data_IF_716137163035
#
_entry.id   IF_716137163035
#
_cell.length_a   1.000
_cell.length_b   1.000
_cell.length_c   1.000
_cell.angle_alpha   90.00
_cell.angle_beta   90.00
_cell.angle_gamma   90.00
#
_symmetry.space_group_name_H-M   'P 1'
#
loop_
_entity.id
_entity.type
_entity.pdbx_description
1 polymer ?
#
# COMPACT_ATOMS: atom_id res chain seq x y z
N UNK A 1 -5.67 0.64 -14.33
CA UNK A 1 -6.19 1.24 -15.52
C UNK A 1 -6.48 2.34 -16.16
N UNK A 2 -5.96 2.84 -17.34
CA UNK A 2 -5.79 3.98 -17.84
C UNK A 2 -6.03 3.59 -19.67
N UNK A 3 -7.32 4.06 -20.01
CA UNK A 3 -7.80 3.56 -21.22
C UNK A 3 -7.19 1.91 -21.85
N UNK A 4 -6.39 1.65 -22.42
CA UNK A 4 -6.12 0.47 -23.09
C UNK A 4 -4.88 -0.24 -21.68
N UNK A 5 -4.00 0.64 -21.62
CA UNK A 5 -3.14 0.29 -20.20
C UNK A 5 -3.12 -0.18 -18.80
N UNK A 6 -2.76 -1.44 -18.60
CA UNK A 6 -2.64 -1.50 -17.19
C UNK A 6 -1.42 -0.52 -16.70
N UNK A 7 -1.75 -0.12 -15.60
CA UNK A 7 -0.53 0.53 -14.47
C UNK A 7 -0.49 -0.24 -13.69
N UNK A 8 0.70 -0.27 -13.00
CA UNK A 8 1.01 -1.28 -11.68
C UNK A 8 2.58 -0.60 -11.87
N UNK A 9 2.56 -0.59 -9.90
CA UNK A 9 4.32 -0.28 -9.73
C UNK A 9 4.25 1.11 -9.92
N UNK A 10 4.04 2.04 -10.08
CA UNK A 10 4.36 3.42 -10.49
C UNK A 10 2.97 4.68 -9.77
N UNK A 11 3.52 5.68 -9.86
CA UNK A 11 2.39 6.75 -9.42
C UNK A 11 1.17 7.02 -10.75
N UNK A 12 0.05 7.09 -10.42
CA UNK A 12 -1.06 7.43 -11.49
C UNK A 12 -0.79 8.70 -11.51
N UNK A 13 -0.06 9.33 -12.65
CA UNK A 13 -0.19 10.53 -13.56
C UNK A 13 -0.54 10.57 -14.70
N UNK A 14 -1.84 10.80 -15.53
CA UNK A 14 -1.81 11.60 -16.79
C UNK A 14 -2.25 12.16 -17.42
N UNK A 15 -1.12 12.24 -18.34
CA UNK A 15 -1.13 14.27 -19.06
C UNK A 15 0.12 14.83 -18.56
N UNK A 16 0.09 16.09 -19.23
CA UNK A 16 1.05 16.94 -18.97
C UNK A 16 0.34 18.38 -19.21
N UNK A 17 1.00 19.41 -18.26
CA UNK A 17 0.15 20.64 -17.99
C UNK A 17 -1.08 20.14 -17.46
N UNK A 18 -1.94 19.56 -18.28
CA UNK A 18 -3.91 19.61 -18.01
C UNK A 18 -3.60 17.88 -17.59
N UNK A 19 -3.85 17.49 -16.07
CA UNK A 19 -3.84 16.41 -15.28
C UNK A 19 -5.23 15.91 -15.75
N UNK A 20 -5.40 14.20 -15.91
CA UNK A 20 -6.84 13.84 -16.12
C UNK A 20 -7.32 14.05 -14.21
N UNK A 21 -8.45 14.08 -14.21
CA UNK A 21 -9.06 14.44 -12.63
C UNK A 21 -8.79 13.06 -11.76
N UNK A 22 -8.32 12.12 -11.87
CA UNK A 22 -7.98 10.76 -11.39
C UNK A 22 -6.62 10.71 -11.06
N UNK A 23 -5.71 11.79 -11.28
CA UNK A 23 -3.93 11.73 -10.94
C UNK A 23 -4.52 12.35 -9.79
N UNK A 24 -3.22 11.55 -9.15
CA UNK A 24 -2.34 11.90 -8.05
C UNK A 24 -2.23 13.25 -8.26
N UNK A 25 -2.59 13.44 -7.42
CA UNK A 25 -2.33 15.32 -6.56
C UNK A 25 -0.89 16.26 -6.90
N UNK A 26 -0.49 14.76 -5.42
CA UNK A 26 1.40 15.38 -5.23
C UNK A 26 2.19 14.51 -6.64
N UNK A 27 1.67 13.76 -7.64
CA UNK A 27 2.35 12.78 -8.43
C UNK A 27 2.32 13.76 -9.51
N UNK A 28 1.39 14.65 -9.67
CA UNK A 28 1.16 15.65 -10.98
C UNK A 28 1.50 17.39 -10.52
N UNK A 29 1.83 16.98 -9.00
CA UNK A 29 2.85 18.85 -9.29
C UNK A 29 4.31 18.63 -8.71
N UNK A 30 4.46 16.87 -8.66
CA UNK A 30 6.19 16.90 -8.59
C UNK A 30 6.19 17.08 -10.16
N UNK A 31 5.84 16.27 -11.35
CA UNK A 31 6.23 16.11 -12.66
C UNK A 31 5.88 17.10 -13.44
N UNK A 32 5.30 18.31 -12.60
CA UNK A 32 4.73 19.84 -13.08
C UNK A 32 6.33 20.48 -12.45
N UNK A 33 7.08 19.83 -11.43
CA UNK A 33 7.82 20.65 -10.90
C UNK A 33 7.56 21.95 -10.02
N UNK A 34 6.40 21.72 -9.42
CA UNK A 34 5.87 22.83 -8.42
C UNK A 34 6.50 22.51 -7.47
N UNK A 35 6.42 21.29 -6.74
CA UNK A 35 6.73 20.69 -5.61
C UNK A 35 7.93 19.44 -5.91
N UNK A 36 8.76 19.11 -4.40
CA UNK A 36 9.79 18.03 -4.94
C UNK A 36 9.35 16.95 -3.93
N UNK A 37 9.67 15.60 -4.43
CA UNK A 37 9.42 14.72 -3.67
C UNK A 37 9.95 14.72 -2.24
N UNK A 38 10.85 15.32 -1.86
CA UNK A 38 11.67 15.57 -0.66
C UNK A 38 11.02 16.20 0.58
N UNK A 39 10.39 17.52 0.09
CA UNK A 39 10.28 18.50 1.00
C UNK A 39 8.91 19.29 0.62
N UNK A 40 8.16 18.10 -0.14
CA UNK A 40 6.86 18.64 -0.75
C UNK A 40 6.93 20.18 -1.14
N UNK A 41 5.81 21.17 -0.71
CA UNK A 41 5.85 22.30 -1.01
C UNK A 41 4.25 22.66 -1.44
N UNK A 42 4.03 23.61 -2.28
CA UNK A 42 2.80 24.14 -2.33
C UNK A 42 2.32 24.98 -3.35
N UNK A 43 1.42 25.01 -4.40
CA UNK A 43 0.75 25.38 -5.27
C UNK A 43 -0.88 25.47 -5.47
N UNK A 44 -1.21 26.01 -6.85
CA UNK A 44 -2.55 26.61 -6.87
C UNK A 44 -2.51 25.35 -8.12
N UNK A 45 -4.06 24.56 -7.90
CA UNK A 45 -4.94 23.64 -8.58
C UNK A 45 -5.96 24.49 -9.13
N UNK A 46 -5.71 24.61 -10.52
CA UNK A 46 -7.02 25.17 -11.18
C UNK A 46 -7.82 24.07 -11.72
N UNK A 47 -9.22 23.36 -12.03
CA UNK A 47 -10.00 22.64 -12.60
C UNK A 47 -10.35 23.62 -13.81
N UNK A 48 -9.95 22.51 -15.24
CA UNK A 48 -10.19 23.28 -15.95
C UNK A 48 -11.24 22.21 -17.14
N UNK A 49 -11.63 21.33 -16.49
CA UNK A 49 -12.94 21.06 -16.76
C UNK A 49 -12.97 19.68 -18.06
N UNK A 50 -13.64 19.73 -18.93
CA UNK A 50 -13.49 18.68 -19.83
C UNK A 50 -11.94 18.82 -20.62
N UNK A 51 -10.79 17.61 -21.15
CA UNK A 51 -10.23 18.09 -21.73
C UNK A 51 -10.14 16.74 -22.52
N UNK A 52 -9.33 16.65 -23.74
CA UNK A 52 -9.15 16.02 -24.64
C UNK A 52 -7.64 15.40 -25.15
N UNK A 53 -7.35 14.52 -25.23
CA UNK A 53 -6.04 13.48 -25.44
C UNK A 53 -4.49 14.10 -24.56
N UNK A 54 -4.53 13.48 -23.67
CA UNK A 54 -3.62 13.84 -22.25
C UNK A 54 -2.38 13.16 -23.16
N UNK A 55 -1.21 13.76 -23.27
CA UNK A 55 0.31 13.63 -23.43
C UNK A 55 0.95 12.83 -22.79
N UNK A 56 1.62 11.91 -22.65
CA UNK A 56 2.71 11.39 -22.07
C UNK A 56 4.34 11.96 -22.36
N UNK A 57 4.96 12.43 -20.92
CA UNK A 57 5.97 12.75 -20.91
C UNK A 57 6.81 12.33 -19.39
N UNK A 58 8.04 12.35 -19.65
CA UNK A 58 8.86 12.00 -18.34
C UNK A 58 9.79 13.11 -18.00
N UNK A 59 9.02 13.97 -16.74
CA UNK A 59 9.44 15.22 -16.15
C UNK A 59 9.70 14.71 -15.06
N UNK A 60 10.70 15.23 -14.21
CA UNK A 60 10.91 15.39 -12.53
C UNK A 60 11.13 14.03 -12.35
N UNK A 61 11.80 13.09 -12.67
CA UNK A 61 11.15 11.37 -12.13
C UNK A 61 10.10 10.99 -12.19
N UNK A 62 9.45 12.03 -12.48
CA UNK A 62 7.61 10.45 -12.80
C UNK A 62 7.97 11.13 -14.19
N UNK A 63 7.45 9.45 -15.15
CA UNK A 63 6.81 9.49 -16.48
C UNK A 63 5.13 9.35 -16.00
N UNK A 64 4.87 10.34 -17.11
CA UNK A 64 2.86 10.46 -17.10
C UNK A 64 2.51 8.92 -18.08
N UNK A 65 1.51 9.09 -17.81
CA UNK A 65 0.72 8.23 -18.54
C UNK A 65 -0.17 8.56 -19.92
N UNK A 66 -0.11 8.90 -20.83
CA UNK A 66 -0.96 9.12 -22.02
C UNK A 66 -2.14 8.40 -22.14
N UNK A 67 -3.03 9.02 -22.45
CA UNK A 67 -4.80 9.02 -22.95
C UNK A 67 -5.04 9.47 -23.98
N UNK A 68 -4.95 9.03 -24.74
CA UNK A 68 -5.72 9.21 -26.33
C UNK A 68 -7.21 9.29 -26.73
N UNK A 69 -7.91 9.70 -25.31
CA UNK A 69 -9.62 10.28 -25.23
C UNK A 69 -10.01 11.60 -24.66
N UNK A 70 -11.10 11.78 -24.63
CA UNK A 70 -11.44 12.67 -23.83
C UNK A 70 -11.93 12.72 -22.37
N UNK A 71 -11.74 13.30 -21.50
CA UNK A 71 -12.23 12.99 -20.04
C UNK A 71 -12.90 13.97 -19.19
N UNK A 72 -14.06 14.04 -18.98
CA UNK A 72 -14.89 15.03 -18.35
C UNK A 72 -14.16 15.97 -17.23
N UNK A 73 -13.30 15.68 -16.57
CA UNK A 73 -12.66 16.56 -15.60
C UNK A 73 -10.81 16.55 -15.40
N UNK A 74 -10.43 17.35 -15.64
CA UNK A 74 -9.05 18.14 -15.75
C UNK A 74 -8.22 18.85 -14.54
N UNK A 75 -7.74 18.81 -14.54
CA UNK A 75 -6.53 20.09 -13.37
C UNK A 75 -5.40 20.22 -14.02
N UNK A 76 -4.86 21.46 -13.88
CA UNK A 76 -3.47 21.82 -14.14
C UNK A 76 -2.58 22.42 -12.58
N UNK A 77 -1.30 21.86 -12.42
CA UNK A 77 -1.01 22.75 -11.31
C UNK A 77 -0.09 23.69 -11.68
N UNK A 78 0.08 24.95 -10.80
CA UNK A 78 1.29 26.05 -10.89
C UNK A 78 1.65 26.33 -9.69
N UNK A 79 2.84 27.23 -9.36
CA UNK A 79 3.01 27.73 -8.36
C UNK A 79 2.68 29.01 -8.16
N UNK A 80 2.15 29.26 -7.22
CA UNK A 80 1.88 30.92 -6.67
C UNK A 80 2.23 31.37 -5.42
N UNK A 81 3.09 32.24 -5.98
CA UNK A 81 4.12 32.99 -5.32
C UNK A 81 3.32 33.80 -3.66
N UNK A 82 2.28 33.85 -3.79
CA UNK A 82 1.11 34.44 -3.10
C UNK A 82 0.73 33.40 -2.30
N UNK A 83 0.55 32.18 -2.07
CA UNK A 83 0.95 30.94 -1.03
C UNK A 83 2.24 30.22 -0.26
N UNK A 84 2.48 30.65 0.92
CA UNK A 84 3.62 30.44 1.56
C UNK A 84 2.90 29.49 2.09
N UNK A 85 3.96 27.81 2.49
CA UNK A 85 3.53 26.83 3.65
C UNK A 85 4.69 26.48 3.88
N UNK A 86 4.21 26.26 5.58
CA UNK A 86 5.64 25.76 6.36
C UNK A 86 6.11 24.45 5.68
N UNK A 87 7.58 24.40 6.00
CA UNK A 87 8.56 23.60 5.42
C UNK A 87 7.85 21.92 6.22
N UNK A 88 7.97 20.87 5.94
CA UNK A 88 8.09 19.17 6.26
C UNK A 88 8.73 19.50 7.39
N UNK A 89 8.18 19.78 9.05
CA UNK A 89 9.22 19.57 10.18
C UNK A 89 9.38 18.16 10.61
N UNK A 90 9.45 17.10 9.82
CA UNK A 90 9.93 15.20 9.95
C UNK A 90 11.34 15.61 10.10
N UNK A 91 12.10 15.86 9.74
CA UNK A 91 13.23 15.56 9.13
C UNK A 91 14.04 16.57 10.71
N UNK A 92 13.80 17.61 10.68
CA UNK A 92 13.95 18.49 12.22
C UNK A 92 13.73 17.39 13.40
N UNK A 93 12.19 17.20 13.39
CA UNK A 93 11.70 16.46 14.35
C UNK A 93 12.41 14.49 14.91
N UNK A 94 12.85 14.61 13.62
CA UNK A 94 14.02 13.07 13.79
C UNK A 94 15.27 13.31 14.24
N UNK A 95 15.45 14.71 13.74
CA UNK A 95 17.17 15.17 14.53
C UNK A 95 16.93 14.62 16.60
N UNK A 96 15.60 15.98 16.64
CA UNK A 96 15.31 15.98 18.00
C UNK A 96 15.24 14.75 18.63
N UNK A 97 14.25 13.56 17.85
CA UNK A 97 13.95 12.50 18.52
C UNK A 97 15.49 11.72 18.58
N UNK A 98 16.08 11.76 17.78
CA UNK A 98 17.62 10.58 17.64
C UNK A 98 18.10 11.20 18.83
N UNK A 99 18.59 12.71 19.15
CA UNK A 99 19.52 13.03 20.38
C UNK A 99 18.60 12.75 21.39
N UNK A 100 17.27 12.68 21.14
CA UNK A 100 16.72 12.67 22.95
C UNK A 100 16.93 11.44 23.42
N UNK A 101 16.67 10.36 22.27
CA UNK A 101 16.71 8.86 22.51
C UNK A 101 18.39 8.26 22.96
N UNK A 102 19.10 9.14 22.05
CA UNK A 102 20.72 8.69 22.08
C UNK A 102 20.90 9.24 23.64
N UNK A 103 20.79 10.38 24.05
CA UNK A 103 21.07 10.87 25.44
C UNK A 103 20.66 10.15 26.63
N UNK A 104 19.69 9.51 26.45
CA UNK A 104 18.38 8.79 27.25
C UNK A 104 19.27 7.84 27.81
N UNK A 105 19.67 7.11 26.09
CA UNK A 105 20.45 5.82 26.28
C UNK A 105 22.17 5.63 26.77
N UNK A 106 22.80 6.78 26.36
CA UNK A 106 24.13 6.97 27.10
C UNK A 106 23.78 7.38 28.46
N UNK A 107 22.98 7.83 28.85
CA UNK A 107 23.08 8.36 30.11
C UNK A 107 22.41 7.42 31.23
N UNK A 108 21.71 6.11 30.74
CA UNK A 108 21.35 5.28 31.82
C UNK A 108 21.81 4.14 31.68
N UNK A 109 22.19 3.90 32.73
CA UNK A 109 22.76 2.07 32.82
C UNK A 109 21.51 1.35 33.91
N UNK A 110 20.12 1.62 33.66
CA UNK A 110 19.35 0.80 33.98
C UNK A 110 18.16 0.44 32.60
N UNK A 111 18.24 -0.58 32.47
CA UNK A 111 17.25 -1.82 31.61
C UNK A 111 16.21 -1.01 31.63
N UNK A 112 15.19 -0.57 32.30
CA UNK A 112 14.19 0.37 31.96
C UNK A 112 13.96 1.20 31.40
N UNK A 113 15.20 1.90 30.63
CA UNK A 113 15.20 2.42 29.90
C UNK A 113 14.50 2.33 28.67
N UNK A 114 13.97 1.43 28.24
CA UNK A 114 13.31 0.74 27.32
C UNK A 114 11.83 1.60 27.28
N UNK A 115 11.24 1.65 28.35
CA UNK A 115 9.97 2.07 28.77
C UNK A 115 9.87 3.44 27.82
N UNK A 116 10.74 4.55 28.57
CA UNK A 116 10.53 5.74 27.76
C UNK A 116 11.25 5.66 26.40
N UNK A 117 12.54 5.03 26.01
CA UNK A 117 12.67 5.33 24.48
C UNK A 117 11.30 4.75 23.68
N UNK A 118 10.99 3.53 24.13
CA UNK A 118 9.65 2.83 23.18
C UNK A 118 8.55 3.85 23.10
N UNK A 119 8.17 4.61 24.05
CA UNK A 119 7.13 5.25 23.82
C UNK A 119 7.50 6.85 23.15
N UNK A 120 8.68 7.25 23.01
CA UNK A 120 9.18 8.26 22.21
C UNK A 120 9.37 8.01 21.10
N UNK A 121 9.41 6.75 20.67
CA UNK A 121 9.76 6.10 19.21
C UNK A 121 8.43 5.78 18.97
N UNK A 122 7.77 5.64 19.46
CA UNK A 122 5.94 5.35 19.30
C UNK A 122 5.35 6.46 18.95
N UNK A 123 5.55 7.42 19.95
CA UNK A 123 5.22 8.69 19.68
C UNK A 123 5.82 9.59 18.06
N UNK A 124 7.14 9.19 17.87
CA UNK A 124 7.67 9.85 17.00
C UNK A 124 7.17 9.28 14.97
N UNK A 125 6.56 7.87 15.56
CA UNK A 125 6.03 7.15 14.31
C UNK A 125 4.64 7.71 14.36
N UNK A 126 3.86 7.77 15.72
CA UNK A 126 2.30 8.13 15.20
C UNK A 126 2.06 9.53 15.20
N UNK A 127 3.29 10.26 15.08
CA UNK A 127 3.15 11.69 14.81
C UNK A 127 3.53 12.45 13.65
N UNK A 128 4.65 12.11 13.66
CA UNK A 128 5.98 12.58 12.32
C UNK A 128 6.58 11.43 11.32
N UNK A 129 7.13 10.49 11.86
CA UNK A 129 7.66 9.68 10.46
C UNK A 129 6.15 8.87 9.29
N UNK A 130 5.69 8.48 10.15
CA UNK A 130 4.56 8.02 9.44
C UNK A 130 3.33 7.93 10.23
N UNK A 131 2.58 8.60 10.06
CA UNK A 131 1.43 8.63 11.06
C UNK A 131 0.06 7.89 10.25
N UNK A 132 -1.38 7.42 11.03
CA UNK A 132 -2.11 6.74 10.63
C UNK A 132 -2.99 7.63 9.70
N UNK A 133 -3.72 7.54 9.07
CA UNK A 133 -4.28 7.59 8.42
C UNK A 133 -5.71 8.60 8.99
N UNK A 134 -5.69 9.78 8.62
CA UNK A 134 -6.88 10.98 9.47
C UNK A 134 -7.75 11.23 8.42
N UNK A 135 -9.09 11.60 9.14
CA UNK A 135 -10.37 11.23 8.00
C UNK A 135 -9.65 13.03 7.45
N UNK A 136 -10.63 12.91 6.26
CA UNK A 136 -10.64 14.10 5.52
C UNK A 136 -11.81 15.16 5.75
N UNK A 137 -12.25 15.00 6.63
CA UNK A 137 -13.86 15.28 7.14
C UNK A 137 -13.23 16.54 8.41
N UNK A 138 -12.19 16.22 9.22
CA UNK A 138 -11.28 17.32 9.77
C UNK A 138 -10.51 18.06 9.46
N UNK A 139 -10.78 18.97 9.96
CA UNK A 139 -10.08 20.78 9.18
C UNK A 139 -8.61 20.06 9.74
N UNK A 140 -7.94 19.53 10.30
CA UNK A 140 -6.67 19.61 11.43
C UNK A 140 -6.47 17.83 11.38
N UNK A 141 -5.34 17.22 11.44
CA UNK A 141 -4.91 16.00 11.55
C UNK A 141 -4.50 15.57 12.65
N UNK A 142 -4.52 16.43 13.16
CA UNK A 142 -3.93 16.46 15.34
C UNK A 142 -4.73 15.62 15.93
N UNK A 143 -5.90 15.49 16.24
CA UNK A 143 -7.13 14.96 16.89
C UNK A 143 -7.11 13.27 16.33
N UNK A 144 -7.18 13.52 15.40
CA UNK A 144 -6.98 12.05 14.71
C UNK A 144 -5.65 11.30 15.24
N UNK A 145 -4.76 12.12 14.62
CA UNK A 145 -3.13 11.07 15.15
C UNK A 145 -3.37 10.68 16.68
N UNK A 146 -3.70 11.89 17.34
CA UNK A 146 -3.94 12.03 19.27
C UNK A 146 -5.06 10.47 19.22
N UNK A 147 -6.18 10.27 18.89
CA UNK A 147 -7.15 9.40 18.75
C UNK A 147 -6.03 7.76 18.93
N UNK A 148 -5.86 8.07 17.69
CA UNK A 148 -5.15 6.71 17.08
C UNK A 148 -3.83 6.42 18.03
N UNK A 149 -2.81 7.04 18.53
CA UNK A 149 -2.28 6.93 19.27
C UNK A 149 -2.46 6.97 20.46
N UNK A 150 -3.36 6.66 21.25
CA UNK A 150 -4.35 6.58 22.90
C UNK A 150 -4.61 5.31 22.41
N UNK A 151 -5.28 5.02 21.23
CA UNK A 151 -6.16 3.39 21.05
C UNK A 151 -4.90 2.75 21.14
N UNK A 152 -4.01 2.93 20.28
CA UNK A 152 -2.87 2.31 20.36
C UNK A 152 -1.99 1.57 21.17
N UNK A 153 -1.02 2.70 21.85
CA UNK A 153 0.01 2.99 23.00
C UNK A 153 -0.18 1.86 24.04
N UNK A 154 -1.66 1.87 24.78
CA UNK A 154 -1.98 1.27 26.06
C UNK A 154 -1.72 -0.30 25.53
N UNK A 155 -2.57 -0.96 24.52
CA UNK A 155 -2.08 -2.18 24.05
C UNK A 155 -0.96 -2.78 23.86
N UNK A 156 -0.21 -1.70 23.60
CA UNK A 156 1.23 -1.65 22.83
C UNK A 156 2.44 -1.73 24.33
N UNK A 157 1.72 -0.79 24.94
CA UNK A 157 2.81 -0.94 26.32
C UNK A 157 2.31 -2.15 27.19
N UNK A 158 1.27 -2.62 27.21
CA UNK A 158 0.78 -3.79 28.08
C UNK A 158 2.07 -5.16 27.38
N UNK A 159 1.95 -5.19 26.01
CA UNK A 159 3.11 -5.85 25.30
C UNK A 159 4.51 -6.06 25.82
N UNK A 160 4.58 -4.78 25.15
CA UNK A 160 6.07 -4.20 25.78
C UNK A 160 6.73 -5.17 27.54
N UNK A 161 5.69 -4.78 27.98
CA UNK A 161 5.71 -5.05 29.71
C UNK A 161 6.16 -6.89 29.46
N UNK A 162 5.28 -7.57 28.47
CA UNK A 162 5.74 -8.86 28.07
C UNK A 162 6.98 -8.91 27.65
N UNK A 163 7.34 -8.45 26.74
CA UNK A 163 8.56 -8.55 26.09
C UNK A 163 9.83 -7.71 26.35
N UNK A 164 9.21 -7.20 27.24
CA UNK A 164 10.61 -6.66 28.66
C UNK A 164 10.88 -7.87 29.50
N UNK A 165 10.07 -8.19 29.84
CA UNK A 165 10.18 -9.19 31.09
C UNK A 165 10.90 -10.75 30.20
N UNK A 166 10.80 -10.83 29.36
CA UNK A 166 10.74 -12.42 28.46
C UNK A 166 12.09 -12.41 27.56
N UNK A 167 11.92 -11.50 26.71
CA UNK A 167 13.49 -11.08 25.77
C UNK A 167 14.45 -9.91 26.13
N UNK A 168 13.98 -8.43 26.43
CA UNK A 168 14.81 -7.42 26.15
C UNK A 168 15.89 -6.76 27.69
N UNK A 169 14.99 -7.13 28.96
CA UNK A 169 15.57 -7.02 30.15
C UNK A 169 17.22 -8.08 30.09
N UNK A 170 16.96 -9.31 29.66
CA UNK A 170 18.31 -10.04 29.54
C UNK A 170 19.01 -9.42 28.53
N UNK A 171 18.84 -8.86 27.16
CA UNK A 171 20.03 -8.67 26.30
C UNK A 171 20.64 -7.33 26.57
N UNK A 172 19.89 -6.50 27.25
CA UNK A 172 20.26 -4.84 28.04
C UNK A 172 21.03 -4.75 29.12
N UNK A 173 20.24 -5.64 30.45
CA UNK A 173 21.36 -5.60 31.97
C UNK A 173 22.63 -5.87 32.20
N UNK A 174 23.72 -4.88 32.87
CA UNK A 174 24.50 -5.07 33.02
C UNK A 174 25.31 -4.47 32.01
N UNK A 175 24.62 -4.14 30.44
CA UNK A 175 26.15 -3.00 29.65
C UNK A 175 27.03 -2.40 30.48
N UNK A 176 27.88 -2.18 30.29
CA UNK A 176 29.07 -1.47 30.19
C UNK A 176 29.43 -0.48 29.28
N UNK A 177 29.04 -0.87 28.08
CA UNK A 177 29.65 -0.51 26.75
C UNK A 177 28.21 0.72 26.12
N UNK A 178 28.12 1.43 26.97
CA UNK A 178 26.78 2.16 26.34
C UNK A 178 26.55 2.97 24.89
N UNK A 179 27.69 3.27 24.53
CA UNK A 179 27.94 3.59 23.03
C UNK A 179 27.24 2.84 22.27
N UNK A 180 28.33 1.16 22.55
CA UNK A 180 27.59 0.26 21.65
C UNK A 180 26.21 -0.24 21.66
N UNK A 181 25.51 -0.01 23.08
CA UNK A 181 24.12 -0.33 23.36
C UNK A 181 23.73 0.53 22.38
N UNK A 182 23.87 2.06 22.04
CA UNK A 182 23.63 3.27 21.32
C UNK A 182 23.18 2.95 20.10
N UNK A 183 24.48 2.07 19.47
CA UNK A 183 24.73 1.82 18.32
C UNK A 183 24.10 1.08 17.41
N UNK A 184 23.92 -0.14 18.43
CA UNK A 184 23.63 -0.88 17.72
C UNK A 184 22.28 -1.36 18.21
N UNK A 185 22.13 -1.58 19.54
CA UNK A 185 19.91 -1.76 19.84
C UNK A 185 19.31 -0.42 19.67
N UNK A 186 19.54 1.05 19.98
CA UNK A 186 19.16 2.30 19.85
C UNK A 186 18.98 2.59 18.27
N UNK A 187 19.55 2.00 17.87
CA UNK A 187 20.21 2.38 16.13
C UNK A 187 19.33 1.13 15.40
N UNK A 188 19.27 -0.38 15.73
CA UNK A 188 18.62 -1.12 14.97
C UNK A 188 16.99 -0.75 15.61
N UNK A 189 16.56 -0.13 16.49
CA UNK A 189 15.39 0.40 16.72
C UNK A 189 14.84 1.26 16.03
N UNK A 190 15.37 2.45 16.03
CA UNK A 190 15.20 3.55 14.65
C UNK A 190 15.36 3.11 13.32
N UNK A 191 16.26 2.17 12.97
CA UNK A 191 16.02 1.26 11.26
C UNK A 191 14.63 0.68 11.47
N UNK A 192 14.37 0.09 12.02
CA UNK A 192 12.94 -0.73 12.25
C UNK A 192 11.58 0.51 12.35
N UNK A 193 11.84 1.32 13.05
CA UNK A 193 10.78 2.20 13.20
C UNK A 193 10.73 2.45 12.05
N UNK A 194 11.55 3.19 11.42
CA UNK A 194 11.47 3.77 10.22
C UNK A 194 11.55 3.21 8.74
N UNK A 195 11.13 2.08 9.06
CA UNK A 195 10.86 1.00 8.08
C UNK A 195 10.61 1.37 6.56
N UNK A 196 9.39 2.26 6.39
CA UNK A 196 8.90 2.80 5.18
C UNK A 196 10.07 3.85 4.66
N UNK A 197 11.46 3.67 5.24
CA UNK A 197 12.35 4.71 4.45
C UNK A 197 13.65 3.62 4.54
N UNK A 198 13.32 2.94 5.20
CA UNK A 198 14.96 1.42 5.71
C UNK A 198 14.57 0.51 4.27
N UNK A 199 13.34 -0.12 4.68
CA UNK A 199 13.63 -1.46 3.78
C UNK A 199 12.12 -1.10 2.94
N UNK A 200 11.65 0.12 2.12
CA UNK A 200 10.71 0.31 1.48
C UNK A 200 11.31 0.18 -0.16
N UNK A 201 12.85 0.58 -0.07
CA UNK A 201 13.29 -0.05 -1.26
C UNK A 201 13.54 -0.72 -1.72
N UNK A 202 13.22 -1.91 -1.07
CA UNK A 202 13.31 -3.26 -1.02
C UNK A 202 12.33 -3.82 -2.23
N UNK A 203 12.41 -4.37 -3.73
CA UNK A 203 10.96 -4.42 -4.46
C UNK A 203 10.59 -5.36 -3.93
N UNK A 204 9.96 -6.07 -2.89
CA UNK A 204 9.06 -7.09 -2.28
C UNK A 204 8.06 -6.22 -1.68
N UNK A 205 6.68 -5.96 -2.57
CA UNK A 205 5.52 -5.41 -1.94
C UNK A 205 4.95 -6.71 -1.35
N UNK A 206 4.72 -8.15 -1.97
CA UNK A 206 3.95 -9.19 -1.32
C UNK A 206 5.12 -10.31 -1.94
N UNK A 207 4.52 -11.60 -1.09
CA UNK A 207 5.09 -12.56 -1.16
C UNK A 207 4.21 -13.64 -2.65
N UNK A 208 3.52 -13.09 -3.45
CA UNK A 208 2.55 -13.45 -4.48
C UNK A 208 3.91 -14.26 -5.24
N UNK A 209 3.35 -15.32 -5.99
CA UNK A 209 4.34 -15.85 -7.57
C UNK A 209 3.95 -14.41 -8.37
N UNK A 210 2.95 -13.88 -8.40
CA UNK A 210 2.25 -12.93 -9.49
C UNK A 210 2.92 -11.86 -9.42
N UNK A 211 2.95 -11.45 -8.02
CA UNK A 211 3.93 -9.86 -7.62
C UNK A 211 5.21 -10.01 -7.64
N UNK A 212 5.85 -11.09 -7.65
CA UNK A 212 7.32 -11.22 -7.69
C UNK A 212 8.19 -11.66 -8.96
N UNK A 213 7.10 -11.73 -10.05
CA UNK A 213 7.08 -11.74 -11.45
C UNK A 213 7.13 -10.46 -11.89
N UNK A 214 6.31 -9.81 -12.07
CA UNK A 214 6.04 -8.08 -12.06
C UNK A 214 6.86 -7.16 -11.54
N UNK A 215 7.68 -7.71 -10.42
CA UNK A 215 8.22 -6.50 -10.29
C UNK A 215 9.93 -6.81 -10.06
N UNK A 216 10.53 -6.51 -10.97
CA UNK A 216 12.08 -6.14 -11.36
C UNK A 216 13.12 -6.28 -10.15
N UNK A 217 13.91 -7.53 -10.03
CA UNK A 217 14.82 -7.73 -9.17
C UNK A 217 13.97 -8.25 -7.81
N UNK A 218 12.57 -8.27 -7.48
CA UNK A 218 12.18 -9.13 -6.24
C UNK A 218 12.82 -10.70 -5.88
N UNK A 219 13.20 -11.42 -6.94
CA UNK A 219 13.09 -12.74 -6.83
C UNK A 219 14.96 -12.52 -6.02
N UNK A 220 15.62 -11.87 -6.51
CA UNK A 220 17.19 -11.68 -6.24
C UNK A 220 16.81 -11.27 -4.91
N UNK A 221 16.34 -9.80 -4.46
CA UNK A 221 15.88 -9.81 -3.40
C UNK A 221 15.55 -10.70 -2.14
N UNK A 222 14.69 -11.11 -2.73
CA UNK A 222 14.20 -12.54 -1.87
C UNK A 222 15.26 -13.97 -1.04
N UNK A 223 15.95 -13.77 -2.52
CA UNK A 223 17.47 -15.08 -1.99
C UNK A 223 18.14 -14.58 -1.39
N UNK A 224 18.62 -13.17 -1.51
CA UNK A 224 19.30 -12.50 -0.40
C UNK A 224 18.56 -13.15 0.71
N UNK A 225 17.74 -12.15 0.97
CA UNK A 225 17.33 -11.93 2.76
C UNK A 225 16.70 -13.28 3.19
N UNK A 226 16.58 -14.20 2.50
CA UNK A 226 16.60 -15.29 3.10
C UNK A 226 18.37 -15.92 3.41
N UNK A 227 19.08 -15.54 2.59
CA UNK A 227 20.60 -16.18 3.08
C UNK A 227 20.63 -15.43 4.21
N UNK A 228 20.81 -14.59 4.22
CA UNK A 228 21.26 -13.43 5.62
C UNK A 228 20.36 -14.23 6.92
N UNK A 229 19.10 -14.10 6.58
CA UNK A 229 18.29 -15.09 7.97
C UNK A 229 18.53 -16.40 8.12
N UNK A 230 19.02 -16.96 7.46
CA UNK A 230 19.60 -18.26 7.65
C UNK A 230 20.70 -17.89 8.13
N UNK A 231 21.63 -16.99 7.82
CA UNK A 231 22.81 -17.02 8.65
C UNK A 231 22.34 -16.60 9.74
N UNK A 232 21.98 -15.58 9.92
CA UNK A 232 21.14 -15.27 11.43
C UNK A 232 20.98 -16.46 12.38
N UNK A 233 19.73 -17.04 11.82
CA UNK A 233 18.84 -18.22 12.78
C UNK A 233 20.36 -19.04 13.25
N UNK A 234 21.20 -19.81 12.17
CA UNK A 234 22.30 -20.58 12.53
C UNK A 234 22.71 -20.05 13.46
N UNK A 235 23.55 -18.64 13.47
CA UNK A 235 24.41 -17.99 14.37
C UNK A 235 23.41 -18.13 15.95
N UNK A 236 22.48 -17.74 15.73
CA UNK A 236 21.51 -17.61 17.27
C UNK A 236 21.27 -18.69 17.92
N UNK A 237 21.03 -19.80 17.15
CA UNK A 237 20.59 -21.30 17.81
C UNK A 237 22.26 -21.85 18.04
N UNK A 238 23.28 -21.43 17.48
CA UNK A 238 25.00 -22.01 17.97
C UNK A 238 25.18 -21.16 19.08
N UNK A 239 24.58 -20.17 19.39
CA UNK A 239 24.63 -19.19 21.02
C UNK A 239 23.68 -19.68 21.91
N UNK A 240 22.58 -19.89 21.70
CA UNK A 240 21.36 -20.79 22.51
C UNK A 240 21.89 -22.39 22.90
N UNK A 241 22.86 -22.85 21.88
CA UNK A 241 23.69 -23.60 22.17
C UNK A 241 24.44 -24.19 23.35
N UNK A 242 25.39 -22.79 22.84
CA UNK A 242 26.45 -22.57 23.37
C UNK A 242 26.03 -22.33 25.55
N UNK A 243 24.84 -21.69 25.24
CA UNK A 243 24.01 -21.22 27.07
C UNK A 243 23.06 -22.23 27.14
N UNK A 244 23.16 -23.65 26.61
CA UNK A 244 22.54 -24.63 27.25
C UNK A 244 20.65 -24.22 27.15
N UNK A 245 19.76 -23.40 26.41
CA UNK A 245 18.87 -22.79 26.37
C UNK A 245 18.10 -23.18 25.34
N UNK A 246 18.80 -24.10 24.07
CA UNK A 246 18.13 -24.53 22.94
C UNK A 246 17.17 -24.96 22.94
N UNK A 247 17.14 -26.22 23.58
CA UNK A 247 15.82 -26.76 24.17
C UNK A 247 14.32 -26.42 24.09
N UNK A 248 14.63 -25.52 25.41
CA UNK A 248 13.57 -24.63 25.65
C UNK A 248 12.85 -23.22 24.55
N UNK A 249 13.70 -23.47 23.77
CA UNK A 249 13.38 -21.84 22.52
C UNK A 249 13.25 -22.95 21.42
N UNK A 250 13.60 -24.17 20.92
CA UNK A 250 13.07 -24.47 20.34
C UNK A 250 11.93 -25.32 20.64
N UNK A 251 10.92 -25.50 21.68
CA UNK A 251 10.25 -26.15 21.83
C UNK A 251 8.99 -24.40 21.89
N UNK A 252 9.85 -23.62 22.54
CA UNK A 252 8.34 -21.90 22.16
C UNK A 252 8.69 -21.87 20.85
N UNK A 253 9.42 -22.55 19.76
CA UNK A 253 9.20 -22.15 18.65
C UNK A 253 8.41 -22.86 17.75
N UNK A 254 8.37 -24.64 18.64
CA UNK A 254 7.31 -25.29 17.79
C UNK A 254 5.97 -25.03 18.65
N UNK A 255 5.93 -24.65 19.57
CA UNK A 255 4.58 -23.85 19.96
C UNK A 255 4.01 -22.55 18.87
N UNK A 256 5.04 -21.70 18.43
CA UNK A 256 4.29 -21.18 17.60
C UNK A 256 3.53 -21.46 15.99
N UNK A 257 4.91 -22.10 15.51
CA UNK A 257 4.82 -23.01 14.27
C UNK A 257 2.82 -24.03 14.30
N UNK A 258 2.97 -24.34 15.77
CA UNK A 258 1.96 -24.91 15.95
C UNK A 258 0.42 -24.33 15.86
N UNK A 259 0.60 -22.78 16.52
CA UNK A 259 -0.21 -22.06 16.32
C UNK A 259 -0.26 -21.32 14.85
N UNK A 260 0.74 -21.07 14.06
CA UNK A 260 0.69 -20.50 12.69
C UNK A 260 0.04 -21.93 11.89
N UNK A 261 -0.19 -23.20 11.98
CA UNK A 261 -0.46 -24.27 11.15
C UNK A 261 -1.84 -24.63 11.33
N UNK A 262 -2.52 -24.14 13.23
CA UNK A 262 -3.86 -23.99 13.82
C UNK A 262 -4.40 -22.64 12.18
N UNK A 263 -4.21 -21.82 12.18
CA UNK A 263 -4.37 -20.81 11.70
C UNK A 263 -4.67 -21.14 10.36
N UNK A 264 -3.62 -21.75 9.38
CA UNK A 264 -3.89 -22.20 8.27
C UNK A 264 -4.58 -23.32 7.80
N UNK A 265 -5.05 -23.81 9.14
CA UNK A 265 -6.56 -24.81 8.79
C UNK A 265 -7.65 -24.30 8.68
N UNK A 266 -7.68 -23.11 9.75
CA UNK A 266 -9.56 -22.58 9.79
C UNK A 266 -9.82 -22.20 8.36
N UNK A 267 -10.74 -22.88 7.52
CA UNK A 267 -11.49 -22.31 6.71
C UNK A 267 -12.03 -20.81 6.70
N UNK A 268 -12.06 -20.38 5.16
CA UNK A 268 -12.62 -19.18 4.86
C UNK A 268 -12.03 -18.03 5.29
N UNK A 269 -10.69 -18.11 5.96
CA UNK A 269 -9.76 -17.13 6.79
C UNK A 269 -8.40 -17.88 5.53
N UNK A 270 -7.52 -16.59 5.80
CA UNK A 270 -5.79 -16.57 5.43
C UNK A 270 -5.20 -15.94 5.93
N UNK A 271 -4.21 -16.74 5.97
CA UNK A 271 -2.89 -16.36 7.24
C UNK A 271 -2.15 -14.90 6.42
N UNK A 272 -1.74 -13.72 7.15
CA UNK A 272 -1.39 -12.83 6.64
C UNK A 272 -0.35 -12.19 7.87
N UNK A 273 0.99 -12.66 8.28
CA UNK A 273 1.74 -12.20 8.80
C UNK A 273 2.23 -10.89 8.93
N UNK A 274 1.47 -9.83 9.50
CA UNK A 274 2.15 -8.31 9.48
C UNK A 274 3.76 -8.30 10.30
N UNK A 275 4.77 -7.05 10.03
CA UNK A 275 5.93 -7.27 10.01
C UNK A 275 6.08 -7.11 11.76
N UNK A 276 4.86 -6.59 12.84
CA UNK A 276 4.89 -6.74 14.17
C UNK A 276 4.44 -7.66 14.71
N UNK A 277 3.77 -8.72 14.07
CA UNK A 277 3.84 -10.08 14.08
C UNK A 277 5.02 -10.88 13.56
N UNK A 278 5.63 -10.37 12.64
CA UNK A 278 7.12 -11.10 12.56
C UNK A 278 7.86 -10.47 13.71
N UNK A 279 8.00 -9.47 13.96
CA UNK A 279 8.78 -8.99 15.39
C UNK A 279 8.76 -10.09 16.53
N UNK A 280 7.41 -10.01 17.10
CA UNK A 280 6.87 -11.04 18.02
C UNK A 280 7.32 -12.41 17.72
N UNK A 281 7.01 -12.61 16.93
CA UNK A 281 7.79 -14.43 16.70
C UNK A 281 9.28 -14.44 16.55
N UNK A 282 10.36 -13.82 15.61
CA UNK A 282 11.25 -13.98 15.94
C UNK A 282 12.30 -12.58 17.64
N UNK A 283 11.37 -12.14 18.26
CA UNK A 283 11.84 -11.20 19.42
C UNK A 283 12.86 -12.10 20.18
N UNK A 284 11.98 -13.37 20.95
CA UNK A 284 12.82 -14.34 21.71
C UNK A 284 14.15 -15.01 21.28
N UNK A 285 14.04 -14.70 20.08
CA UNK A 285 15.55 -15.64 18.95
C UNK A 285 16.49 -14.62 19.44
N UNK A 286 16.46 -13.32 20.22
CA UNK A 286 17.29 -12.22 19.85
C UNK A 286 17.50 -11.96 21.46
N UNK A 287 16.92 -12.94 22.80
CA UNK A 287 17.46 -12.71 23.93
C UNK A 287 18.62 -13.28 24.47
N UNK A 288 20.20 -13.01 23.44
CA UNK A 288 21.41 -13.51 24.01
C UNK A 288 22.24 -12.31 24.27
N UNK A 289 22.97 -11.91 25.22
CA UNK A 289 24.26 -10.63 24.85
C UNK A 289 25.45 -10.78 24.14
N UNK A 290 24.90 -10.71 22.76
CA UNK A 290 25.94 -10.35 22.18
C UNK A 290 25.47 -9.58 20.84
N UNK A 291 26.38 -8.71 20.32
CA UNK A 291 26.32 -7.49 19.79
C UNK A 291 25.35 -7.54 18.24
N UNK A 292 25.32 -8.73 17.43
CA UNK A 292 24.37 -9.06 16.88
C UNK A 292 22.79 -8.78 17.35
N UNK A 293 22.91 -9.26 18.16
CA UNK A 293 21.52 -9.94 18.77
C UNK A 293 20.69 -8.48 19.59
N UNK A 294 21.84 -7.11 19.55
CA UNK A 294 21.29 -6.04 20.32
C UNK A 294 20.55 -5.35 18.70
N UNK A 295 21.58 -5.49 17.95
CA UNK A 295 21.01 -4.66 16.35
C UNK A 295 19.72 -5.19 16.26
N UNK A 296 19.74 -7.15 16.14
CA UNK A 296 18.53 -7.72 15.51
C UNK A 296 16.95 -7.55 16.44
N UNK A 297 17.57 -7.25 17.73
CA UNK A 297 16.70 -6.77 18.48
C UNK A 297 16.03 -5.12 18.48
N UNK A 298 16.65 -4.25 18.18
CA UNK A 298 16.49 -3.57 17.50
C UNK A 298 15.91 -3.56 16.91
N UNK A 299 15.80 -3.78 15.66
CA UNK A 299 15.26 -4.11 14.32
C UNK A 299 14.16 -4.09 14.63
N UNK A 300 13.64 -5.84 15.27
CA UNK A 300 12.33 -5.85 15.55
C UNK A 300 11.44 -5.59 16.34
N UNK A 301 11.82 -4.66 17.47
CA UNK A 301 11.43 -3.70 18.16
C UNK A 301 10.78 -2.23 17.41
N UNK A 302 11.92 -2.26 16.35
CA UNK A 302 11.44 -0.99 15.48
C UNK A 302 10.26 -1.47 14.35
N UNK A 303 10.01 -2.56 14.27
CA UNK A 303 9.34 -3.20 13.21
C UNK A 303 8.17 -3.14 14.10
N UNK A 304 7.73 -3.58 14.81
CA UNK A 304 7.17 -4.02 16.08
C UNK A 304 6.43 -2.29 16.36
N UNK A 305 7.00 -1.44 16.75
CA UNK A 305 6.29 -0.31 16.90
C UNK A 305 5.59 0.45 15.26
N UNK A 306 6.35 0.39 14.44
CA UNK A 306 6.09 1.15 12.94
C UNK A 306 4.97 0.26 12.60
N UNK A 307 4.74 -1.09 12.66
CA UNK A 307 3.37 -1.67 12.19
C UNK A 307 2.67 -1.34 13.37
N UNK A 308 2.38 -1.54 14.36
CA UNK A 308 1.38 -1.11 15.55
C UNK A 308 0.51 0.65 15.26
N UNK A 309 1.60 1.57 15.06
CA UNK A 309 1.74 2.89 15.46
C UNK A 309 0.67 3.55 13.76
N UNK A 310 1.47 2.56 13.20
CA UNK A 310 0.68 3.14 11.96
C UNK A 310 -0.16 2.37 11.16
N UNK A 311 -0.35 1.04 11.21
CA UNK A 311 -1.13 0.18 11.25
C UNK A 311 -1.94 -0.65 11.96
N UNK A 312 -2.21 -0.24 13.32
CA UNK A 312 -2.95 -0.97 14.23
C UNK A 312 -2.47 -2.26 14.38
N UNK A 313 -3.07 -2.79 15.61
CA UNK A 313 -3.31 -4.30 15.78
C UNK A 313 -3.92 -5.51 14.62
N UNK A 314 -3.43 -5.04 13.30
CA UNK A 314 -4.20 -5.73 12.08
C UNK A 314 -4.58 -7.28 12.48
N UNK A 315 -5.21 -7.80 12.42
CA UNK A 315 -5.51 -9.38 11.92
C UNK A 315 -4.28 -10.50 11.60
N UNK A 316 -3.91 -11.28 12.39
CA UNK A 316 -3.31 -12.53 11.69
C UNK A 316 -4.07 -13.02 10.63
N UNK A 317 -5.21 -13.40 10.62
CA UNK A 317 -6.21 -14.67 9.84
C UNK A 317 -7.54 -12.94 9.54
N UNK A 318 -7.29 -12.68 8.13
CA UNK A 318 -7.81 -12.25 7.36
C UNK A 318 -8.77 -12.83 6.07
N UNK A 319 -10.08 -12.28 6.27
CA UNK A 319 -10.89 -12.73 4.46
C UNK A 319 -10.11 -12.72 3.62
N UNK A 320 -10.61 -13.45 2.32
CA UNK A 320 -10.04 -13.12 1.04
C UNK A 320 -10.52 -11.35 0.78
N UNK A 321 -11.62 -11.66 1.09
CA UNK A 321 -12.10 -10.09 0.85
C UNK A 321 -11.48 -8.82 1.47
N UNK A 322 -11.15 -9.02 2.52
CA UNK A 322 -10.10 -8.24 2.76
C UNK A 322 -8.56 -7.96 2.38
N UNK A 323 -8.07 -9.43 2.24
CA UNK A 323 -6.88 -9.01 1.66
C UNK A 323 -7.21 -9.13 0.02
N UNK A 324 -7.90 -8.73 -0.30
CA UNK A 324 -8.21 -8.48 -1.86
C UNK A 324 -7.95 -6.98 -2.18
N UNK A 325 -8.37 -6.23 -1.13
CA UNK A 325 -8.51 -4.82 -1.08
C UNK A 325 -8.93 -4.27 -2.57
N UNK A 326 -8.05 -3.27 -3.50
CA UNK A 326 -8.54 -3.09 -5.42
C UNK A 326 -8.18 -3.98 -5.61
N UNK A 327 -7.46 -5.01 -5.37
CA UNK A 327 -7.02 -6.50 -6.24
C UNK A 327 -8.00 -7.33 -6.92
N UNK A 328 -8.25 -7.63 -8.52
CA UNK A 328 -8.61 -8.41 -9.13
C UNK A 328 -9.71 -9.51 -8.70
N UNK A 329 -10.79 -9.58 -8.34
CA UNK A 329 -11.95 -10.51 -7.90
C UNK A 329 -11.57 -12.10 -9.03
N UNK A 330 -11.11 -12.12 -10.23
CA UNK A 330 -10.79 -13.27 -10.97
C UNK A 330 -12.17 -14.02 -10.91
N UNK A 331 -13.41 -12.79 -11.46
CA UNK A 331 -14.56 -13.30 -11.56
C UNK A 331 -14.55 -13.35 -12.68
N UNK A 332 -16.59 -13.48 -13.28
CA UNK A 332 -16.34 -13.83 -14.50
C UNK A 332 -16.54 -12.73 -15.29
N UNK A 333 -16.32 -12.33 -16.43
CA UNK A 333 -16.27 -11.55 -16.78
C UNK A 333 -17.59 -11.30 -17.90
N UNK A 334 -18.45 -10.24 -18.40
CA UNK A 334 -19.92 -10.35 -19.49
C UNK A 334 -18.58 -10.90 -20.76
N UNK A 335 -19.25 -11.64 -21.41
CA UNK A 335 -18.83 -12.47 -23.34
C UNK A 335 -19.42 -11.46 -24.13
N UNK A 336 -18.67 -10.64 -24.64
CA UNK A 336 -19.20 -9.42 -25.65
C UNK A 336 -19.34 -10.46 -26.88
N UNK A 337 -20.58 -10.01 -27.69
CA UNK A 337 -20.70 -10.57 -28.89
C UNK A 337 -20.39 -9.21 -30.25
N UNK A 338 -20.16 -9.99 -30.66
CA UNK A 338 -19.39 -8.57 -31.90
C UNK A 338 -20.67 -7.59 -32.18
N UNK A 339 -20.35 -6.78 -32.00
CA UNK A 339 -20.72 -5.14 -31.79
C UNK A 339 -21.71 -4.61 -33.37
N UNK A 340 -22.67 -4.41 -32.87
CA UNK A 340 -23.31 -3.83 -34.47
C UNK A 340 -23.11 -2.66 -34.45
N UNK A 341 -22.12 -1.78 -35.30
CA UNK A 341 -21.73 -0.15 -35.78
C UNK A 341 -22.79 0.06 -36.67
N UNK A 342 -23.66 1.01 -36.00
CA UNK A 342 -24.63 1.34 -37.30
C UNK A 342 -23.49 3.33 -37.53
N UNK A 343 -23.08 3.36 -38.80
CA UNK A 343 -22.77 4.72 -39.04
C UNK A 343 -23.91 5.68 -39.89
N UNK A 344 -24.66 6.57 -39.54
CA UNK A 344 -25.27 7.18 -39.84
C UNK A 344 -25.00 8.63 -40.47
N UNK A 345 -25.72 9.23 -40.80
CA UNK A 345 -25.30 10.56 -40.98
C UNK A 345 -24.60 11.70 -40.33
N UNK A 346 -24.88 11.69 -39.40
CA UNK A 346 -24.59 12.61 -37.82
C UNK A 346 -24.08 12.06 -36.77
N UNK A 347 -24.62 10.72 -36.49
CA UNK A 347 -24.25 9.92 -35.07
C UNK A 347 -23.94 8.27 -35.58
N UNK A 348 -22.47 7.90 -35.06
CA UNK A 348 -22.79 6.46 -34.96
C UNK A 348 -23.25 5.92 -33.83
N UNK A 349 -23.94 4.97 -34.29
CA UNK A 349 -24.18 3.88 -32.80
C UNK A 349 -23.79 2.89 -32.78
N UNK A 350 -23.28 2.72 -31.62
CA UNK A 350 -22.54 1.31 -31.58
C UNK A 350 -23.38 0.62 -30.15
N UNK A 351 -23.62 -0.22 -31.04
CA UNK A 351 -24.95 -1.61 -30.17
C UNK A 351 -23.91 -2.82 -29.40
N UNK A 352 -23.93 -2.97 -28.01
CA UNK A 352 -23.21 -4.02 -27.38
C UNK A 352 -24.30 -5.06 -26.36
N UNK A 353 -24.12 -6.25 -27.29
CA UNK A 353 -24.74 -7.23 -26.87
C UNK A 353 -23.67 -8.03 -26.27
N UNK A 354 -24.43 -8.53 -25.08
CA UNK A 354 -23.68 -9.50 -24.35
C UNK A 354 -24.30 -10.59 -23.99
N UNK A 355 -23.57 -11.87 -23.76
CA UNK A 355 -24.29 -13.29 -23.26
C UNK A 355 -25.14 -13.33 -22.08
N UNK A 356 -25.60 -14.25 -22.14
CA UNK A 356 -26.54 -14.94 -20.92
C UNK A 356 -24.96 -14.50 -19.67
N UNK A 357 -25.85 -14.19 -18.41
CA UNK A 357 -25.62 -13.65 -17.01
C UNK A 357 -25.15 -14.94 -16.76
N UNK A 358 -23.74 -15.40 -15.78
CA UNK A 358 -24.30 -16.39 -14.87
C UNK A 358 -25.00 -16.26 -13.45
N UNK A 359 -25.38 -17.50 -12.96
CA UNK A 359 -26.40 -17.61 -12.08
C UNK A 359 -25.31 -16.66 -10.42
N UNK A 360 -26.75 -16.09 -10.34
CA UNK A 360 -26.59 -15.24 -8.96
C UNK A 360 -26.15 -13.64 -9.23
N UNK A 361 -25.46 -13.35 -10.44
CA UNK A 361 -25.39 -11.47 -10.55
C UNK A 361 -26.78 -10.92 -10.77
N UNK A 362 -26.52 -9.46 -10.35
CA UNK A 362 -27.83 -8.70 -9.87
C UNK A 362 -27.79 -7.65 -11.44
N UNK A 363 -26.56 -7.31 -12.14
CA UNK A 363 -26.84 -6.99 -13.50
C UNK A 363 -24.96 -6.48 -13.63
N UNK A 364 -25.39 -5.34 -14.79
CA UNK A 364 -24.21 -5.35 -15.91
C UNK A 364 -23.53 -3.92 -15.52
N UNK A 365 -22.21 -3.32 -15.49
CA UNK A 365 -21.81 -1.91 -15.51
C UNK A 365 -20.93 -2.05 -16.46
N UNK A 366 -20.93 -0.55 -16.71
CA UNK A 366 -20.18 -0.26 -18.61
C UNK A 366 -19.39 1.37 -18.12
N UNK A 367 -18.45 0.64 -18.43
CA UNK A 367 -17.51 1.99 -18.67
C UNK A 367 -17.07 2.48 -20.37
N UNK A 368 -16.99 3.64 -20.24
CA UNK A 368 -16.43 4.26 -21.32
C UNK A 368 -15.70 5.20 -21.21
N UNK A 369 -14.32 5.41 -21.44
CA UNK A 369 -13.58 6.46 -21.04
C UNK A 369 -13.22 6.15 -19.75
N UNK A 370 -12.64 5.17 -18.97
CA UNK A 370 -12.71 4.75 -17.79
C UNK A 370 -13.63 5.16 -16.79
N UNK A 371 -14.88 5.72 -17.17
CA UNK A 371 -16.07 6.07 -16.66
C UNK A 371 -17.61 5.29 -16.57
N UNK A 372 -18.29 5.31 -15.15
CA UNK A 372 -19.16 4.31 -15.53
C UNK A 372 -19.96 5.43 -16.38
N UNK A 373 -20.90 4.72 -17.13
CA UNK A 373 -21.55 5.14 -18.03
C UNK A 373 -23.05 4.71 -18.22
N UNK A 374 -23.24 3.39 -17.76
CA UNK A 374 -24.01 2.44 -17.44
C UNK A 374 -24.15 1.67 -16.57
N UNK A 375 -25.83 1.72 -15.30
CA UNK A 375 -25.51 -0.08 -14.63
C UNK A 375 -27.00 0.14 -14.88
N UNK A 376 -27.75 -1.33 -15.15
CA UNK A 376 -28.76 -1.80 -14.71
C UNK A 376 -28.64 -3.44 -14.31
N UNK A 377 -29.40 -3.26 -13.93
CA UNK A 377 -29.67 -4.71 -12.70
C UNK A 377 -30.62 -5.58 -13.58
N UNK A 378 -30.95 -6.43 -13.62
CA UNK A 378 -31.86 -7.59 -14.29
C UNK A 378 -33.54 -7.29 -13.52
N UNK A 379 -33.32 -7.09 -12.24
CA UNK A 379 -34.72 -7.33 -11.32
C UNK A 379 -35.26 -6.25 -12.01
N UNK A 380 -34.86 -4.53 -12.27
CA UNK A 380 -35.20 -3.50 -11.92
C UNK A 380 -36.69 -3.32 -12.89
N UNK A 381 -37.13 -3.98 -14.04
CA UNK A 381 -38.07 -3.98 -14.98
C UNK A 381 -38.79 -4.36 -15.77
N UNK A 382 -39.85 -4.51 -16.30
CA UNK A 382 -40.81 -5.42 -17.15
C UNK A 382 -40.51 -5.61 -18.43
N UNK A 383 -38.92 -5.42 -18.86
CA UNK A 383 -38.00 -5.37 -20.14
C UNK A 383 -37.03 -6.27 -19.89
N UNK A 384 -37.52 -7.65 -19.17
CA UNK A 384 -36.18 -8.46 -18.95
C UNK A 384 -34.97 -8.42 -19.72
N UNK A 385 -34.06 -8.19 -18.93
CA UNK A 385 -32.73 -7.72 -19.40
C UNK A 385 -32.61 -6.90 -20.85
N UNK A 386 -31.95 -5.64 -20.40
CA UNK A 386 -31.37 -4.49 -21.27
C UNK A 386 -30.13 -6.08 -21.54
N UNK A 387 -30.69 -6.86 -22.35
CA UNK A 387 -29.34 -7.89 -23.13
C UNK A 387 -28.05 -7.30 -23.95
N UNK A 388 -28.15 -5.69 -24.02
CA UNK A 388 -27.53 -5.06 -25.00
C UNK A 388 -27.50 -3.67 -24.30
N UNK A 389 -26.45 -2.73 -24.64
CA UNK A 389 -25.67 -1.36 -23.77
C UNK A 389 -25.57 -0.59 -25.47
N UNK A 390 -26.72 0.37 -25.76
CA UNK A 390 -26.33 1.06 -26.98
C UNK A 390 -25.60 2.70 -26.68
N UNK A 391 -24.59 2.84 -27.44
CA UNK A 391 -23.60 3.99 -27.25
C UNK A 391 -23.98 4.80 -28.72
N UNK A 392 -24.08 6.14 -28.62
CA UNK A 392 -24.30 7.03 -29.74
C UNK A 392 -23.20 8.12 -29.35
N UNK A 393 -22.64 8.59 -30.75
CA UNK A 393 -21.74 9.62 -31.00
C UNK A 393 -21.73 10.13 -31.61
N UNK A 394 -21.59 11.74 -31.71
CA UNK A 394 -21.05 12.24 -33.12
C UNK A 394 -19.51 11.72 -34.10
N UNK A 395 -20.23 11.48 -35.52
CA UNK A 395 -19.62 10.84 -36.60
C UNK A 395 -18.15 11.93 -36.73
N UNK A 396 -18.04 12.99 -36.70
CA UNK A 396 -17.24 13.86 -36.17
C UNK A 396 -16.15 13.90 -35.32
N UNK A 397 -16.26 12.62 -34.34
CA UNK A 397 -15.35 12.20 -33.41
C UNK A 397 -14.19 11.77 -33.56
N UNK A 398 -13.36 12.40 -33.57
CA UNK A 398 -11.62 12.23 -33.92
C UNK A 398 -10.83 11.48 -32.94
N UNK A 399 -11.68 11.44 -31.54
CA UNK A 399 -10.87 10.45 -30.76
C UNK A 399 -11.58 8.91 -30.62
N UNK A 400 -10.11 7.93 -30.32
CA UNK A 400 -10.84 6.42 -29.62
C UNK A 400 -11.53 6.15 -28.62
N UNK A 401 -12.54 5.56 -28.19
CA UNK A 401 -12.90 5.51 -26.98
C UNK A 401 -13.01 4.03 -26.28
N UNK A 402 -12.67 3.46 -25.07
CA UNK A 402 -12.82 2.61 -24.61
C UNK A 402 -13.85 1.90 -23.81
N UNK A 403 -14.30 1.28 -24.08
CA UNK A 403 -15.34 0.07 -23.38
C UNK A 403 -14.73 -1.06 -22.45
N UNK A 404 -15.61 -0.93 -21.29
CA UNK A 404 -15.09 -2.39 -20.30
C UNK A 404 -16.38 -1.85 -19.59
N UNK A 405 -16.72 -3.75 -19.31
CA UNK A 405 -17.81 -4.33 -18.71
C UNK A 405 -17.77 -5.30 -17.79
N UNK A 406 -18.52 -5.17 -16.86
CA UNK A 406 -18.52 -6.47 -15.68
C UNK A 406 -19.88 -6.66 -15.38
N UNK A 407 -19.70 -7.65 -14.53
CA UNK A 407 -21.29 -8.08 -14.02
C UNK A 407 -21.42 -7.32 -12.74
N UNK A 408 -22.56 -6.98 -11.84
CA UNK A 408 -22.82 -6.45 -10.60
C UNK A 408 -23.32 -7.40 -9.74
N UNK A 409 -22.60 -7.96 -8.61
CA UNK A 409 -23.61 -8.64 -7.23
C UNK A 409 -23.28 -7.82 -6.34
N UNK A 410 -24.19 -7.87 -5.44
CA UNK A 410 -24.82 -7.13 -4.44
C UNK A 410 -24.28 -5.86 -4.41
N UNK A 411 -24.91 -4.93 -5.26
CA UNK A 411 -24.44 -3.45 -5.52
C UNK A 411 -22.97 -3.15 -5.84
N UNK A 412 -22.16 -4.45 -6.05
CA UNK A 412 -20.84 -3.73 -6.03
C UNK A 412 -20.25 -4.16 -7.62
N UNK A 413 -19.51 -3.95 -8.47
CA UNK A 413 -18.92 -3.84 -9.59
C UNK A 413 -17.52 -5.25 -9.65
N UNK A 414 -17.80 -6.36 -10.17
CA UNK A 414 -17.05 -7.12 -10.26
C UNK A 414 -15.82 -7.30 -11.09
N UNK A 415 -14.75 -7.83 -11.73
CA UNK A 415 -14.01 -7.11 -12.36
C UNK A 415 -14.43 -6.96 -13.83
N UNK A 416 -13.66 -6.48 -14.53
CA UNK A 416 -13.52 -5.26 -15.54
C UNK A 416 -13.42 -6.34 -16.64
N UNK A 417 -13.97 -6.44 -17.93
CA UNK A 417 -13.02 -6.91 -18.98
C UNK A 417 -11.94 -6.01 -19.37
N UNK A 418 -10.69 -6.63 -19.94
CA UNK A 418 -10.35 -5.91 -21.43
C UNK A 418 -11.04 -5.01 -21.92
N UNK A 419 -10.35 -3.25 -22.43
CA UNK A 419 -10.64 -2.41 -23.12
C UNK A 419 -11.32 -2.93 -24.16
N UNK A 420 -12.01 -2.92 -25.09
CA UNK A 420 -12.28 -2.79 -26.14
C UNK A 420 -12.21 -1.61 -26.96
N UNK A 421 -11.76 -1.30 -27.91
CA UNK A 421 -11.62 -0.16 -28.63
C UNK A 421 -12.46 0.43 -30.01
N UNK A 422 -13.31 1.69 -30.00
CA UNK A 422 -14.37 2.19 -31.14
C UNK A 422 -13.58 2.98 -31.35
N UNK A 423 -12.63 2.90 -32.53
CA UNK A 423 -12.10 3.71 -33.29
C UNK A 423 -12.60 4.78 -33.87
N UNK A 424 -12.41 6.12 -34.32
CA UNK A 424 -12.42 7.34 -34.75
C UNK A 424 -13.22 6.79 -36.15
N UNK A 425 -12.47 6.17 -36.91
CA UNK A 425 -13.13 5.51 -38.39
C UNK A 425 -14.21 4.57 -37.93
N UNK A 426 -14.64 4.02 -37.08
CA UNK A 426 -15.86 3.23 -36.55
C UNK A 426 -15.46 2.28 -36.62
N UNK A 427 -14.21 1.60 -36.78
CA UNK A 427 -14.06 0.67 -36.18
C UNK A 427 -14.03 -0.25 -35.16
N UNK A 428 -14.27 -1.56 -34.70
CA UNK A 428 -14.11 -1.89 -33.24
C UNK A 428 -12.80 -3.09 -33.59
N UNK A 429 -12.34 -2.72 -32.07
CA UNK A 429 -10.91 -3.99 -31.86
C UNK A 429 -11.53 -4.12 -30.04
N UNK A 430 -11.36 -5.34 -30.32
CA UNK A 430 -11.21 -6.09 -28.61
C UNK A 430 -10.37 -6.98 -28.38
N UNK A 431 -9.29 -6.98 -27.79
CA UNK A 431 -8.61 -8.17 -27.60
C UNK A 431 -9.81 -9.93 -27.15
N UNK A 432 -9.56 -10.26 -27.96
CA UNK A 432 -10.46 -11.69 -27.74
C UNK A 432 -9.94 -12.16 -26.52
N UNK A 433 -10.64 -12.31 -25.66
CA UNK A 433 -10.42 -13.23 -24.25
C UNK A 433 -8.84 -13.40 -23.61
#
# INVERSE_FOLDING_TARGET
>A
MVGPVEVNYRPLVIGTGAYRADSFICGSAIHAGIVSNGKGGCGRITLLGNHNNFLSTKRHGIESIGYGSYFAKSFSVALDDTIRCSSDPRSALLFVSLMFTFALTIFSTSPKIFFPIFTLIFAHVSFVSDPPTASYRNITVLPDYVSMFAKRLLPAMFIAVVMYTATIRRTITGLTAQFEKALFWLGGFWIGALSNYTFDWIPISRLTAHDLDQQPGAKLALAIIILILAAIIAGQVYCFWLEGRLPCYLSLYALFISGIIVCLMIPGVNLRIHHYILALLFLPGTSIQTRPSLLYQGILLGLFVNGIARWDFDSILQTTDALRADAKFDSAIPQLLAPAINLGAESLVAKFAYGAPPDGVDGISVLVNDMERDRAFYNDGSDGARGSFEWTRPTNTEFNEYFRFAYVKNGRTLDYSKAGILFSNGTWSSETT
#
